data_IF_843275126420
#
_entry.id   IF_843275126420
#
_cell.length_a   1.000
_cell.length_b   1.000
_cell.length_c   1.000
_cell.angle_alpha   90.00
_cell.angle_beta   90.00
_cell.angle_gamma   90.00
#
_symmetry.space_group_name_H-M   'P 1'
#
loop_
_entity.id
_entity.type
_entity.pdbx_description
1 polymer ?
#
# COMPACT_ATOMS: atom_id res chain seq x y z
N UNK A 1 39.11 76.63 -4.45
CA UNK A 1 38.48 75.92 -5.87
C UNK A 1 37.53 74.95 -5.68
N UNK A 2 36.56 74.85 -6.52
CA UNK A 2 35.78 74.02 -6.13
C UNK A 2 35.85 72.30 -6.67
N UNK A 3 35.64 71.25 -6.24
CA UNK A 3 35.68 70.13 -6.68
C UNK A 3 34.70 68.55 -5.97
N UNK A 4 34.08 68.52 -6.76
CA UNK A 4 32.53 68.11 -6.64
C UNK A 4 32.63 66.44 -5.93
N UNK A 5 31.84 66.34 -4.93
CA UNK A 5 31.55 64.57 -4.78
C UNK A 5 30.85 64.02 -5.58
N UNK A 6 30.99 62.73 -6.41
CA UNK A 6 30.03 62.37 -6.84
C UNK A 6 29.91 60.83 -6.25
N UNK A 7 28.75 60.74 -5.21
CA UNK A 7 28.23 59.39 -4.99
C UNK A 7 27.67 58.71 -5.72
N UNK A 8 28.12 57.96 -6.08
CA UNK A 8 27.97 56.29 -6.79
C UNK A 8 27.15 55.28 -6.20
N UNK A 9 26.27 55.09 -6.49
CA UNK A 9 25.38 54.51 -5.79
C UNK A 9 24.91 52.89 -6.70
N UNK A 10 25.71 51.70 -5.99
CA UNK A 10 26.03 50.50 -6.54
C UNK A 10 24.61 49.52 -6.21
N UNK A 11 23.70 49.42 -7.44
CA UNK A 11 22.15 48.61 -7.17
C UNK A 11 23.29 47.21 -7.23
N UNK A 12 23.35 46.65 -5.71
CA UNK A 12 23.21 45.35 -5.88
C UNK A 12 21.81 44.54 -6.72
N UNK A 13 22.22 43.82 -7.91
CA UNK A 13 21.16 43.20 -8.11
C UNK A 13 21.44 41.40 -7.32
N UNK A 14 20.54 41.68 -6.38
CA UNK A 14 20.28 39.81 -5.90
C UNK A 14 19.59 38.92 -6.43
N UNK A 15 20.14 38.32 -7.47
CA UNK A 15 19.87 37.00 -8.01
C UNK A 15 19.25 35.90 -6.84
N UNK A 16 17.63 36.34 -6.47
CA UNK A 16 17.12 34.67 -6.01
C UNK A 16 17.32 33.84 -7.08
N UNK A 17 18.32 32.80 -6.61
CA UNK A 17 18.06 31.14 -7.27
C UNK A 17 17.06 31.12 -6.90
N UNK A 18 15.93 31.02 -7.73
CA UNK A 18 14.82 29.44 -7.81
C UNK A 18 15.33 28.34 -7.72
N UNK A 19 15.29 27.45 -6.75
CA UNK A 19 15.66 26.53 -6.58
C UNK A 19 15.02 25.89 -6.70
N UNK A 20 14.93 25.32 -8.35
CA UNK A 20 13.89 24.19 -9.78
C UNK A 20 13.21 23.20 -8.14
N UNK A 21 12.18 22.73 -8.40
CA UNK A 21 11.52 22.03 -7.59
C UNK A 21 12.97 20.73 -8.21
N UNK A 22 13.31 19.84 -7.32
CA UNK A 22 13.66 18.53 -7.90
C UNK A 22 12.89 17.75 -7.88
N UNK A 23 12.70 17.71 -9.19
CA UNK A 23 11.72 16.91 -10.08
C UNK A 23 11.55 15.43 -9.98
N UNK A 24 10.73 14.44 -8.84
CA UNK A 24 10.62 13.15 -8.55
C UNK A 24 10.29 12.27 -9.66
N UNK A 25 11.18 11.62 -9.98
CA UNK A 25 11.03 10.52 -11.04
C UNK A 25 9.56 9.97 -11.24
N UNK A 26 9.10 9.27 -12.36
CA UNK A 26 8.21 8.71 -12.79
C UNK A 26 7.34 8.00 -11.79
N UNK A 27 6.43 8.04 -11.15
CA UNK A 27 5.43 7.13 -10.25
C UNK A 27 4.46 5.97 -10.86
N UNK A 28 5.52 4.90 -10.04
CA UNK A 28 4.69 3.60 -10.89
C UNK A 28 4.10 2.64 -10.05
N UNK A 29 2.76 1.49 -10.27
CA UNK A 29 2.80 0.71 -9.47
C UNK A 29 3.72 -0.50 -10.06
N UNK A 30 4.04 -1.20 -9.01
CA UNK A 30 4.49 -2.20 -9.21
C UNK A 30 4.00 -3.79 -8.46
N UNK A 31 3.76 -5.13 -8.98
CA UNK A 31 3.45 -6.06 -8.24
C UNK A 31 4.08 -7.29 -8.71
N UNK A 32 4.11 -8.53 -7.66
CA UNK A 32 4.69 -9.35 -7.34
C UNK A 32 4.10 -10.69 -7.06
N UNK A 33 4.07 -11.67 -8.57
CA UNK A 33 3.22 -12.85 -7.89
C UNK A 33 3.66 -13.96 -8.12
N UNK A 34 4.12 -14.62 -7.25
CA UNK A 34 4.54 -16.03 -7.29
C UNK A 34 4.02 -16.58 -7.17
N UNK A 35 4.67 -18.21 -7.37
CA UNK A 35 3.73 -19.72 -7.30
C UNK A 35 2.27 -19.50 -6.72
N UNK A 36 2.99 -19.31 -5.74
CA UNK A 36 1.59 -19.64 -4.89
C UNK A 36 0.70 -18.59 -4.08
N UNK A 37 1.47 -17.40 -3.73
CA UNK A 37 0.71 -16.05 -3.20
C UNK A 37 1.46 -15.31 -4.03
N UNK A 38 0.49 -13.99 -3.79
CA UNK A 38 1.14 -12.41 -3.76
C UNK A 38 1.98 -12.12 -3.11
N UNK A 39 3.31 -12.08 -3.37
CA UNK A 39 4.64 -11.68 -2.73
C UNK A 39 4.94 -9.83 -2.57
N UNK A 40 4.57 -9.39 -3.52
CA UNK A 40 4.22 -8.35 -3.44
C UNK A 40 2.87 -7.25 -3.73
N UNK A 41 2.15 -6.87 -2.93
CA UNK A 41 0.81 -6.82 -3.58
C UNK A 41 1.18 -5.50 -4.06
N UNK A 42 0.28 -4.82 -5.15
CA UNK A 42 -0.12 -3.31 -5.54
C UNK A 42 1.05 -2.49 -5.31
N UNK A 43 2.22 -1.65 -5.19
CA UNK A 43 3.04 -0.74 -4.35
C UNK A 43 3.31 -0.07 -5.77
N UNK A 44 2.95 1.12 -4.76
CA UNK A 44 3.29 2.24 -6.18
C UNK A 44 4.48 2.94 -5.24
N UNK A 45 5.41 3.31 -6.28
CA UNK A 45 6.57 3.70 -6.15
C UNK A 45 7.32 5.06 -7.20
N UNK A 46 7.70 5.82 -6.66
CA UNK A 46 8.59 6.62 -7.48
C UNK A 46 9.64 6.63 -7.81
N UNK A 47 10.34 6.60 -9.37
CA UNK A 47 11.35 5.80 -9.80
C UNK A 47 12.27 7.30 -8.78
N UNK A 48 14.06 7.07 -8.46
CA UNK A 48 14.80 8.14 -8.15
C UNK A 48 15.55 8.86 -9.65
N UNK A 49 15.94 9.80 -9.58
CA UNK A 49 16.48 10.66 -10.25
C UNK A 49 17.97 10.02 -10.64
N UNK A 50 18.66 9.12 -9.73
CA UNK A 50 19.90 8.83 -9.50
C UNK A 50 19.73 7.43 -9.18
N UNK A 51 20.44 6.43 -10.43
CA UNK A 51 20.26 5.23 -10.01
C UNK A 51 20.71 4.31 -9.21
N UNK A 52 20.09 3.07 -8.58
CA UNK A 52 20.41 2.35 -7.55
C UNK A 52 21.62 1.57 -7.14
N UNK A 53 22.21 1.96 -6.39
CA UNK A 53 23.28 0.90 -6.15
C UNK A 53 23.07 -0.40 -6.27
N UNK A 54 23.91 -1.36 -7.56
CA UNK A 54 23.71 -2.78 -7.83
C UNK A 54 22.62 -2.94 -8.78
N UNK A 55 21.71 -1.71 -9.72
CA UNK A 55 20.40 -1.83 -10.56
C UNK A 55 21.89 -2.48 -11.76
N UNK A 56 21.33 -3.50 -12.25
CA UNK A 56 21.68 -4.15 -13.32
C UNK A 56 22.00 -3.15 -15.04
N UNK A 57 21.15 -2.05 -14.78
CA UNK A 57 20.99 -1.81 -16.15
C UNK A 57 21.63 -0.68 -16.35
N UNK A 58 22.21 -0.58 -17.53
CA UNK A 58 23.37 0.65 -18.01
C UNK A 58 22.65 1.75 -18.92
N UNK A 59 23.10 2.36 -19.33
CA UNK A 59 22.74 3.70 -20.15
C UNK A 59 21.76 4.73 -19.80
N UNK A 60 21.58 5.92 -20.45
CA UNK A 60 21.04 7.23 -20.29
C UNK A 60 19.56 6.86 -19.32
N UNK A 61 18.79 5.88 -19.77
CA UNK A 61 17.21 5.64 -18.92
C UNK A 61 17.45 4.96 -18.05
N UNK A 62 18.68 3.74 -17.43
CA UNK A 62 18.62 2.58 -16.23
C UNK A 62 18.02 3.78 -15.17
N UNK A 63 17.71 4.59 -14.49
CA UNK A 63 16.71 5.23 -13.13
C UNK A 63 15.28 5.73 -13.84
N UNK A 64 15.07 4.87 -15.19
CA UNK A 64 13.38 4.31 -15.27
C UNK A 64 13.20 3.38 -16.36
N UNK A 65 13.76 2.40 -15.58
CA UNK A 65 13.59 0.93 -15.99
C UNK A 65 12.94 0.48 -15.42
N UNK A 66 12.03 -0.86 -15.86
CA UNK A 66 11.42 -1.66 -14.65
C UNK A 66 12.24 -2.60 -13.21
N UNK A 67 14.00 -2.67 -13.82
CA UNK A 67 14.29 -3.12 -13.09
C UNK A 67 14.56 -1.97 -11.57
N UNK A 68 14.76 -0.41 -12.34
CA UNK A 68 14.61 0.56 -11.36
C UNK A 68 13.04 0.52 -10.63
N UNK A 69 11.83 0.31 -10.88
CA UNK A 69 10.60 -0.27 -10.38
C UNK A 69 10.94 -1.00 -9.38
N UNK A 70 11.31 -2.34 -9.97
CA UNK A 70 11.57 -3.25 -8.93
C UNK A 70 12.20 -3.24 -8.21
N UNK A 71 13.76 -2.53 -7.82
CA UNK A 71 14.36 -2.48 -7.17
C UNK A 71 13.78 -1.51 -5.61
N UNK A 72 12.87 -0.53 -6.27
CA UNK A 72 12.62 0.38 -5.24
C UNK A 72 11.03 0.02 -4.30
N UNK A 73 10.48 -0.85 -5.28
CA UNK A 73 9.05 -1.55 -4.84
C UNK A 73 9.63 -2.54 -3.64
N UNK A 74 11.26 -3.55 -4.01
CA UNK A 74 11.39 -4.44 -3.23
C UNK A 74 12.44 -4.26 -2.43
N UNK A 75 12.82 -2.59 -2.45
CA UNK A 75 13.99 -2.37 -1.60
C UNK A 75 14.74 -3.14 -1.49
N UNK A 76 15.08 -3.27 -2.89
CA UNK A 76 16.24 -3.94 -3.51
C UNK A 76 16.26 -5.70 -2.87
N UNK A 77 15.54 -6.27 -2.46
CA UNK A 77 15.48 -7.12 -2.02
C UNK A 77 14.50 -8.80 -3.73
N UNK A 78 15.86 -8.46 -4.64
CA UNK A 78 15.85 -9.39 -5.80
C UNK A 78 17.27 -9.59 -5.93
N UNK A 79 17.80 -10.30 -7.23
CA UNK A 79 18.83 -10.87 -7.19
C UNK A 79 19.86 -9.84 -7.94
N UNK A 80 18.80 -8.67 -8.40
CA UNK A 80 19.57 -7.71 -9.08
C UNK A 80 20.28 -8.07 -10.81
N UNK A 81 19.72 -9.66 -11.34
CA UNK A 81 20.44 -9.82 -12.92
C UNK A 81 19.34 -9.42 -14.20
N UNK A 82 19.70 -9.32 -15.02
CA UNK A 82 19.15 -9.44 -16.32
C UNK A 82 18.23 -10.17 -16.40
N UNK A 83 18.58 -11.47 -16.41
CA UNK A 83 17.74 -12.35 -16.29
C UNK A 83 17.63 -12.73 -14.73
N UNK A 84 16.42 -12.04 -14.37
CA UNK A 84 16.05 -12.04 -12.87
C UNK A 84 15.43 -13.63 -12.43
N UNK A 85 16.16 -14.42 -11.49
CA UNK A 85 15.92 -14.94 -10.88
C UNK A 85 15.24 -15.38 -9.74
N UNK A 86 15.48 -14.14 -8.65
CA UNK A 86 14.71 -14.24 -7.32
C UNK A 86 14.00 -12.67 -7.38
N UNK A 87 13.21 -13.00 -6.21
CA UNK A 87 12.02 -11.76 -6.25
C UNK A 87 11.55 -12.06 -4.89
N UNK A 88 11.88 -11.46 -3.76
CA UNK A 88 11.14 -11.57 -2.46
C UNK A 88 11.55 -13.28 -2.16
N UNK A 89 12.53 -13.53 -1.64
CA UNK A 89 13.22 -14.77 -1.49
C UNK A 89 12.32 -16.16 -2.64
N UNK A 90 11.84 -15.46 -3.24
CA UNK A 90 11.37 -16.77 -3.93
C UNK A 90 12.03 -17.03 -5.58
N UNK A 91 12.54 -18.01 -6.08
CA UNK A 91 13.40 -18.60 -6.83
C UNK A 91 13.12 -19.34 -8.31
N UNK A 92 13.16 -18.24 -8.97
CA UNK A 92 12.83 -20.04 -10.82
C UNK A 92 14.18 -19.30 -11.66
N UNK A 93 14.92 -20.52 -11.68
CA UNK A 93 15.54 -20.56 -12.18
C UNK A 93 15.78 -21.38 -13.77
N UNK A 94 14.79 -21.61 -14.12
CA UNK A 94 14.33 -21.99 -15.60
C UNK A 94 14.65 -23.50 -15.45
N UNK A 95 14.92 -24.36 -14.31
CA UNK A 95 15.14 -25.67 -13.89
C UNK A 95 14.09 -26.18 -14.16
N UNK A 96 13.19 -26.04 -14.41
CA UNK A 96 11.69 -26.63 -14.69
C UNK A 96 10.85 -25.72 -15.45
N UNK A 97 12.12 -25.16 -16.97
CA UNK A 97 11.24 -24.16 -18.15
C UNK A 97 10.75 -22.83 -16.91
N UNK A 98 10.38 -23.11 -15.98
CA UNK A 98 9.77 -21.77 -14.64
C UNK A 98 10.90 -20.63 -14.79
N UNK A 99 9.86 -19.28 -15.09
CA UNK A 99 10.53 -18.04 -14.38
C UNK A 99 9.84 -16.64 -14.70
N UNK A 100 10.61 -15.37 -13.91
CA UNK A 100 9.66 -14.45 -13.96
C UNK A 100 9.56 -13.46 -15.22
N UNK A 101 7.97 -13.78 -15.74
CA UNK A 101 7.42 -13.18 -16.61
C UNK A 101 7.03 -11.77 -16.33
N UNK A 102 7.84 -11.01 -16.78
CA UNK A 102 7.18 -9.68 -16.70
C UNK A 102 6.27 -9.07 -17.54
N UNK A 103 5.43 -7.86 -17.05
CA UNK A 103 4.48 -7.12 -17.90
C UNK A 103 4.04 -6.00 -17.62
N UNK A 104 4.27 -5.10 -18.82
CA UNK A 104 4.18 -3.82 -18.31
C UNK A 104 2.25 -3.36 -19.19
N UNK A 105 1.60 -2.75 -18.35
CA UNK A 105 0.25 -2.56 -19.01
C UNK A 105 -0.17 -3.63 -19.80
N UNK A 106 -0.44 -4.75 -19.18
CA UNK A 106 -0.60 -5.82 -19.49
C UNK A 106 -0.21 -6.10 -20.90
N UNK A 107 0.77 -5.84 -21.35
CA UNK A 107 1.25 -6.54 -22.17
C UNK A 107 3.06 -7.26 -21.71
N UNK A 108 3.27 -8.22 -23.06
CA UNK A 108 3.94 -8.88 -22.17
C UNK A 108 5.93 -8.04 -22.47
N UNK A 109 6.47 -8.13 -21.11
CA UNK A 109 7.86 -7.66 -21.70
C UNK A 109 8.64 -8.05 -22.22
N UNK A 110 9.90 -6.59 -22.71
CA UNK A 110 10.82 -7.05 -22.96
C UNK A 110 12.26 -7.41 -22.46
N UNK A 111 12.06 -7.10 -21.47
CA UNK A 111 13.12 -7.92 -19.97
C UNK A 111 13.38 -6.33 -19.26
N UNK A 112 13.90 -6.45 -18.29
CA UNK A 112 13.78 -5.57 -17.11
C UNK A 112 14.60 -4.14 -17.37
N UNK A 113 15.82 -4.36 -17.99
CA UNK A 113 16.43 -3.39 -18.63
C UNK A 113 16.03 -2.73 -19.74
N UNK A 114 15.38 -3.56 -20.86
CA UNK A 114 14.91 -2.85 -22.19
C UNK A 114 14.03 -1.84 -22.09
N UNK A 115 12.71 -2.53 -20.78
CA UNK A 115 11.60 -1.86 -20.67
C UNK A 115 11.34 -0.64 -19.75
N UNK A 116 11.52 0.71 -20.83
CA UNK A 116 11.24 1.49 -19.66
C UNK A 116 9.63 2.46 -19.12
N UNK A 117 9.76 2.95 -18.00
CA UNK A 117 8.36 2.98 -17.56
C UNK A 117 8.11 4.29 -17.27
N UNK A 118 7.04 5.05 -17.02
CA UNK A 118 6.18 6.64 -16.69
C UNK A 118 5.22 6.24 -15.70
N UNK A 119 4.85 7.67 -15.69
CA UNK A 119 3.62 8.26 -14.25
C UNK A 119 2.89 7.25 -14.70
N UNK A 120 2.00 6.39 -14.01
CA UNK A 120 0.85 5.51 -14.31
C UNK A 120 0.99 4.41 -15.30
N UNK A 121 2.00 3.75 -15.05
CA UNK A 121 2.44 2.03 -15.49
C UNK A 121 2.42 1.57 -14.57
N UNK A 122 1.85 0.93 -14.77
CA UNK A 122 1.39 -0.95 -13.95
C UNK A 122 2.51 -2.22 -14.51
N UNK A 123 3.49 -2.53 -13.39
CA UNK A 123 4.54 -3.27 -14.04
C UNK A 123 4.05 -4.58 -13.11
N UNK A 124 3.94 -6.03 -13.63
CA UNK A 124 3.68 -7.10 -13.18
C UNK A 124 4.39 -7.89 -13.50
N UNK A 125 5.35 -8.82 -12.32
CA UNK A 125 6.28 -9.86 -12.19
C UNK A 125 5.41 -11.17 -11.68
N UNK A 126 5.08 -11.64 -12.68
CA UNK A 126 4.48 -13.06 -12.30
C UNK A 126 5.59 -14.82 -12.66
N UNK A 127 5.38 -15.64 -12.12
CA UNK A 127 5.93 -16.84 -12.57
C UNK A 127 4.75 -17.24 -13.64
N UNK A 128 5.58 -18.08 -14.49
CA UNK A 128 5.68 -18.16 -15.72
C UNK A 128 6.11 -19.50 -16.19
N UNK A 129 5.77 -20.88 -16.94
CA UNK A 129 6.50 -21.77 -17.04
C UNK A 129 6.57 -21.56 -18.59
N UNK A 130 7.32 -21.39 -19.44
CA UNK A 130 7.53 -21.53 -20.84
C UNK A 130 6.88 -23.19 -21.55
N UNK A 131 6.69 -23.06 -22.69
CA UNK A 131 5.63 -24.01 -23.18
C UNK A 131 6.59 -24.64 -24.16
N UNK A 132 6.59 -25.31 -25.04
CA UNK A 132 7.42 -26.42 -25.88
C UNK A 132 8.19 -25.09 -27.00
N UNK A 133 7.71 -23.97 -27.18
CA UNK A 133 8.66 -23.65 -27.95
C UNK A 133 8.81 -21.74 -27.26
N UNK A 134 8.68 -21.87 -25.93
CA UNK A 134 9.35 -21.03 -25.04
C UNK A 134 8.14 -20.25 -25.16
N UNK A 135 7.31 -19.88 -25.56
CA UNK A 135 5.63 -19.19 -25.32
C UNK A 135 5.30 -19.35 -24.09
N UNK A 136 4.91 -18.18 -23.46
CA UNK A 136 4.57 -17.63 -22.26
C UNK A 136 2.88 -18.98 -22.35
N UNK A 137 2.71 -19.13 -20.87
CA UNK A 137 1.54 -19.85 -20.56
C UNK A 137 0.91 -19.62 -19.52
N UNK A 138 1.48 -18.76 -18.26
CA UNK A 138 0.74 -18.00 -17.73
C UNK A 138 0.46 -16.22 -17.86
N UNK A 139 -0.98 -15.92 -17.69
CA UNK A 139 -1.35 -14.77 -18.40
C UNK A 139 -1.62 -13.80 -17.16
N UNK A 140 -1.33 -12.70 -17.53
CA UNK A 140 -1.79 -11.35 -16.50
C UNK A 140 -3.63 -11.55 -15.94
N UNK A 141 -4.23 -11.13 -15.20
CA UNK A 141 -5.79 -11.38 -14.95
C UNK A 141 -6.13 -10.28 -14.16
N UNK A 142 -7.12 -9.36 -14.90
CA UNK A 142 -8.01 -8.40 -14.07
C UNK A 142 -9.59 -9.03 -13.97
N UNK A 143 -10.15 -8.18 -12.71
CA UNK A 143 -11.57 -8.64 -12.26
C UNK A 143 -11.94 -7.01 -12.34
N UNK A 144 -13.38 -6.96 -12.87
CA UNK A 144 -14.11 -6.16 -12.49
C UNK A 144 -15.72 -6.11 -11.94
N UNK A 145 -15.83 -5.60 -10.90
CA UNK A 145 -17.15 -5.59 -9.88
C UNK A 145 -17.55 -4.69 -9.72
N UNK A 146 -18.60 -4.21 -9.00
CA UNK A 146 -19.65 -3.34 -8.98
C UNK A 146 -18.83 -3.21 -7.46
N UNK A 147 -18.82 -1.54 -7.31
CA UNK A 147 -18.18 -0.89 -6.23
C UNK A 147 -19.01 -0.93 -5.14
N UNK A 148 -20.40 -0.95 -4.98
CA UNK A 148 -21.54 -1.20 -4.30
C UNK A 148 -22.74 -2.21 -4.83
N UNK A 149 -22.94 -3.49 -4.08
CA UNK A 149 -24.40 -4.16 -4.08
C UNK A 149 -25.18 -4.27 -2.63
N UNK A 150 -26.63 -4.59 -3.22
CA UNK A 150 -27.15 -5.24 -1.82
C UNK A 150 -26.84 -6.54 -1.85
N UNK A 151 -27.07 -6.08 0.02
CA UNK A 151 -26.95 -7.51 0.21
C UNK A 151 -27.84 -8.70 0.38
N UNK A 152 -27.41 -9.73 -0.20
CA UNK A 152 -27.92 -11.08 -0.82
C UNK A 152 -28.95 -10.81 -2.03
N UNK A 153 -28.36 -10.00 -3.00
CA UNK A 153 -28.61 -10.22 -4.69
C UNK A 153 -27.56 -10.64 -4.98
N UNK A 154 -27.89 -11.22 -5.64
CA UNK A 154 -26.79 -11.40 -7.12
C UNK A 154 -26.47 -10.48 -7.80
N UNK A 155 -24.50 -10.40 -8.39
CA UNK A 155 -24.37 -9.33 -9.38
C UNK A 155 -22.97 -10.06 -9.98
N UNK A 156 -23.39 -9.75 -11.50
CA UNK A 156 -22.10 -10.25 -12.29
C UNK A 156 -21.04 -9.15 -11.71
N UNK A 157 -19.86 -10.27 -11.54
CA UNK A 157 -18.31 -9.98 -11.97
C UNK A 157 -17.78 -10.13 -13.69
N UNK A 158 -16.53 -9.93 -13.93
CA UNK A 158 -15.91 -10.11 -14.87
C UNK A 158 -14.54 -10.06 -14.92
N UNK A 159 -14.17 -11.68 -15.02
CA UNK A 159 -12.68 -10.97 -15.12
C UNK A 159 -12.18 -11.69 -16.88
N UNK A 160 -11.40 -10.60 -16.79
CA UNK A 160 -10.28 -10.68 -18.21
C UNK A 160 -8.79 -11.10 -18.18
N UNK A 161 -8.65 -11.99 -19.05
CA UNK A 161 -7.11 -12.42 -19.21
C UNK A 161 -6.31 -11.81 -20.65
N UNK A 162 -5.10 -11.43 -20.46
CA UNK A 162 -4.34 -10.56 -21.30
C UNK A 162 -3.11 -11.59 -21.59
N UNK A 163 -3.28 -12.35 -22.73
CA UNK A 163 -2.78 -13.15 -23.41
C UNK A 163 -1.39 -12.63 -24.55
N UNK A 164 -0.18 -13.88 -24.56
CA UNK A 164 0.15 -13.25 -25.49
C UNK A 164 0.87 -14.68 -26.14
N UNK A 165 0.07 -15.09 -27.43
CA UNK A 165 0.20 -16.61 -27.98
C UNK A 165 1.39 -16.61 -28.63
N UNK A 166 2.51 -15.63 -29.10
CA UNK A 166 3.81 -15.62 -29.19
C UNK A 166 5.22 -15.16 -28.87
N UNK A 167 5.12 -14.64 -27.55
CA UNK A 167 5.80 -14.07 -26.49
C UNK A 167 6.93 -13.06 -26.98
N UNK A 168 6.27 -12.58 -28.17
CA UNK A 168 6.90 -11.45 -28.42
C UNK A 168 6.71 -10.00 -27.45
N UNK A 169 7.80 -9.43 -27.37
CA UNK A 169 7.29 -8.00 -26.33
C UNK A 169 6.77 -6.68 -26.59
N UNK A 170 6.12 -5.93 -26.01
CA UNK A 170 5.16 -5.27 -26.09
C UNK A 170 3.18 -5.76 -26.76
N UNK A 171 3.55 -7.16 -27.11
CA UNK A 171 2.00 -7.79 -27.07
C UNK A 171 0.96 -7.69 -25.75
N UNK A 172 -0.09 -7.82 -26.09
CA UNK A 172 -1.28 -8.46 -24.72
C UNK A 172 -2.66 -7.98 -24.83
N UNK A 173 -3.21 -9.59 -25.54
CA UNK A 173 -4.95 -9.47 -25.95
C UNK A 173 -5.47 -9.58 -24.77
N UNK A 174 -6.33 -9.01 -24.78
CA UNK A 174 -7.29 -9.14 -23.94
C UNK A 174 -8.68 -9.98 -24.43
N UNK A 175 -9.22 -11.27 -23.63
CA UNK A 175 -9.80 -12.13 -24.22
C UNK A 175 -10.58 -12.62 -22.08
N UNK A 176 -11.93 -13.29 -22.86
CA UNK A 176 -12.89 -13.45 -21.68
C UNK A 176 -12.00 -14.64 -21.30
N UNK A 177 -11.88 -14.29 -19.52
CA UNK A 177 -11.29 -15.10 -18.27
C UNK A 177 -12.05 -16.53 -18.48
N UNK A 178 -12.12 -17.42 -18.71
CA UNK A 178 -12.99 -18.95 -18.38
C UNK A 178 -12.64 -20.02 -17.52
N UNK A 179 -13.21 -20.10 -16.50
CA UNK A 179 -13.12 -21.14 -15.40
C UNK A 179 -11.80 -20.73 -14.66
N UNK A 180 -12.18 -19.04 -14.05
CA UNK A 180 -11.77 -18.73 -13.26
C UNK A 180 -12.03 -18.64 -11.64
N UNK A 181 -11.88 -19.24 -10.52
CA UNK A 181 -12.08 -19.01 -9.24
C UNK A 181 -12.48 -17.23 -8.66
N UNK A 182 -13.44 -17.30 -8.34
CA UNK A 182 -13.98 -15.87 -7.40
C UNK A 182 -13.41 -15.77 -5.97
N UNK A 183 -12.60 -15.68 -5.30
CA UNK A 183 -12.78 -15.99 -3.63
C UNK A 183 -13.44 -14.30 -3.33
N UNK A 184 -13.73 -14.56 -1.82
CA UNK A 184 -14.27 -13.82 -1.46
C UNK A 184 -16.12 -13.45 -1.74
N UNK A 185 -16.49 -14.33 -2.62
CA UNK A 185 -17.98 -14.56 -2.32
C UNK A 185 -18.11 -15.35 -0.91
N UNK A 186 -19.49 -14.97 -0.74
CA UNK A 186 -20.20 -16.15 -0.14
C UNK A 186 -20.22 -17.52 -0.02
N UNK A 187 -20.02 -18.31 -1.46
CA UNK A 187 -20.26 -19.05 -1.92
C UNK A 187 -19.08 -18.96 -3.07
N UNK A 188 -18.43 -20.41 -3.29
CA UNK A 188 -17.54 -20.45 -4.69
C UNK A 188 -18.57 -20.07 -5.83
N UNK A 189 -17.54 -19.46 -6.91
CA UNK A 189 -18.81 -19.10 -7.98
C UNK A 189 -16.84 -19.08 -8.85
N UNK A 190 -17.35 -19.30 -9.96
CA UNK A 190 -16.39 -19.72 -11.30
C UNK A 190 -17.25 -18.76 -12.73
N UNK A 191 -16.08 -18.57 -13.34
CA UNK A 191 -16.47 -17.42 -14.84
C UNK A 191 -16.59 -18.53 -15.61
N UNK A 192 -17.82 -18.13 -16.53
CA UNK A 192 -18.37 -18.60 -17.76
C UNK A 192 -17.63 -18.58 -18.88
N UNK A 193 -17.98 -18.71 -20.14
CA UNK A 193 -17.17 -19.11 -21.36
C UNK A 193 -17.20 -17.49 -21.97
N UNK A 194 -17.70 -16.37 -21.43
CA UNK A 194 -18.30 -15.02 -21.34
C UNK A 194 -17.32 -14.42 -20.22
N UNK A 195 -16.41 -14.85 -19.45
CA UNK A 195 -15.39 -14.24 -18.50
C UNK A 195 -16.37 -13.94 -17.48
N UNK A 196 -17.43 -14.50 -17.42
CA UNK A 196 -18.86 -13.45 -16.31
C UNK A 196 -18.48 -14.60 -15.18
N UNK A 197 -19.16 -14.20 -13.77
CA UNK A 197 -19.50 -15.16 -12.51
C UNK A 197 -20.61 -14.09 -12.10
N UNK A 198 -21.95 -15.23 -11.65
CA UNK A 198 -22.80 -14.71 -11.05
C UNK A 198 -22.04 -14.89 -9.05
N UNK A 199 -22.14 -14.05 -8.57
CA UNK A 199 -21.52 -13.85 -7.26
C UNK A 199 -22.77 -12.78 -6.12
N UNK A 200 -22.77 -13.65 -4.73
CA UNK A 200 -23.60 -13.29 -3.94
C UNK A 200 -22.58 -12.79 -2.75
N UNK A 201 -23.24 -11.75 -2.12
CA UNK A 201 -22.33 -11.73 -0.70
C UNK A 201 -23.40 -11.36 0.45
N UNK A 202 -23.61 -11.46 1.23
CA UNK A 202 -24.79 -11.86 2.44
C UNK A 202 -24.09 -10.81 3.40
N UNK A 203 -22.73 -11.05 4.06
CA UNK A 203 -22.32 -9.82 4.80
C UNK A 203 -21.87 -8.58 4.69
N UNK A 204 -22.59 -7.48 5.39
CA UNK A 204 -22.66 -5.82 5.15
C UNK A 204 -21.46 -5.73 5.32
N UNK A 205 -21.32 -4.85 4.72
CA UNK A 205 -20.02 -3.68 5.01
C UNK A 205 -18.54 -4.23 4.14
N UNK A 206 -17.14 -3.23 3.54
CA UNK A 206 -16.75 -3.33 2.46
C UNK A 206 -16.61 -4.74 2.83
N UNK A 207 -16.04 -5.61 1.61
CA UNK A 207 -15.20 -6.94 1.17
C UNK A 207 -14.63 -6.63 0.06
N UNK A 208 -13.56 -7.41 -0.18
CA UNK A 208 -12.57 -7.68 -1.30
C UNK A 208 -13.16 -9.18 -2.14
N UNK A 209 -13.41 -8.96 -3.69
CA UNK A 209 -13.17 -10.06 -4.29
C UNK A 209 -11.91 -10.06 -5.36
N UNK A 210 -11.75 -11.77 -5.79
CA UNK A 210 -10.45 -11.63 -6.33
C UNK A 210 -10.62 -13.07 -7.02
N UNK A 211 -9.97 -12.80 -8.30
CA UNK A 211 -9.92 -13.71 -9.34
C UNK A 211 -8.83 -14.31 -9.50
N UNK A 212 -8.56 -16.02 -9.59
CA UNK A 212 -7.47 -16.87 -9.57
C UNK A 212 -7.61 -17.96 -10.61
N UNK A 213 -6.65 -18.63 -11.01
CA UNK A 213 -6.84 -19.59 -11.42
C UNK A 213 -5.54 -20.51 -11.05
N UNK A 214 -6.19 -22.26 -10.95
CA UNK A 214 -4.92 -22.83 -10.54
C UNK A 214 -3.57 -22.75 -10.93
N UNK A 215 -2.17 -23.16 -10.55
CA UNK A 215 -1.14 -22.66 -11.34
C UNK A 215 -1.19 -21.35 -12.41
N UNK A 216 -2.22 -20.67 -11.91
CA UNK A 216 -1.70 -19.07 -13.03
C UNK A 216 -1.65 -17.54 -12.09
N UNK A 217 -1.99 -16.95 -12.66
CA UNK A 217 -2.06 -15.89 -12.22
C UNK A 217 -3.38 -14.91 -11.47
N UNK A 218 -3.13 -14.75 -10.61
CA UNK A 218 -4.34 -14.02 -9.46
C UNK A 218 -4.54 -12.46 -10.27
N UNK A 219 -5.73 -12.21 -10.24
CA UNK A 219 -6.03 -10.41 -10.45
C UNK A 219 -5.66 -9.72 -9.11
N UNK A 220 -5.98 -8.48 -9.18
CA UNK A 220 -5.36 -7.37 -8.24
C UNK A 220 -6.72 -8.03 -7.06
N UNK A 221 -7.16 -7.78 -5.99
CA UNK A 221 -8.20 -7.13 -5.18
C UNK A 221 -8.98 -6.36 -5.49
N UNK A 222 -10.40 -6.71 -5.95
CA UNK A 222 -11.36 -5.49 -5.96
C UNK A 222 -12.32 -5.06 -4.97
N UNK A 223 -12.15 -3.96 -4.52
CA UNK A 223 -13.15 -3.81 -3.17
C UNK A 223 -14.55 -3.58 -3.84
N UNK A 224 -15.57 -4.40 -2.92
CA UNK A 224 -16.61 -4.13 -3.20
C UNK A 224 -17.73 -3.98 -2.02
N UNK A 225 -17.97 -2.86 -1.95
CA UNK A 225 -18.98 -2.40 -0.77
C UNK A 225 -20.21 -3.41 -0.71
N UNK A 226 -20.95 -4.20 0.48
CA UNK A 226 -22.49 -4.62 0.48
C UNK A 226 -23.35 -3.94 1.36
N UNK A 227 -23.96 -3.02 1.06
CA UNK A 227 -24.86 -1.72 1.82
C UNK A 227 -26.36 -1.71 1.21
N UNK A 228 -27.34 -1.67 1.95
CA UNK A 228 -28.90 -1.17 1.18
C UNK A 228 -28.88 0.44 1.41
N UNK A 229 -27.78 1.17 1.66
CA UNK A 229 -27.49 2.69 1.57
C UNK A 229 -28.63 3.23 2.99
N UNK A 230 -29.03 2.46 4.02
CA UNK A 230 -29.62 2.71 5.24
C UNK A 230 -28.69 2.15 6.38
N UNK A 231 -27.81 1.32 6.48
CA UNK A 231 -27.14 0.40 6.91
C UNK A 231 -25.80 1.40 8.18
N UNK A 232 -25.24 1.86 7.22
CA UNK A 232 -24.16 2.59 8.45
C UNK A 232 -22.75 2.44 7.70
N UNK A 233 -22.84 1.18 6.82
CA UNK A 233 -21.51 0.85 6.28
C UNK A 233 -21.45 1.46 4.53
N UNK A 234 -19.55 1.60 4.39
CA UNK A 234 -19.44 2.49 3.28
C UNK A 234 -20.12 3.61 3.23
N UNK A 235 -19.60 4.55 4.27
CA UNK A 235 -20.28 5.60 4.45
C UNK A 235 -21.72 5.95 3.91
N UNK A 236 -22.32 5.10 3.85
CA UNK A 236 -24.22 5.54 3.89
C UNK A 236 -24.86 6.05 5.44
N UNK A 237 -25.33 6.43 5.51
CA UNK A 237 -26.21 6.93 6.67
C UNK A 237 -26.94 5.97 7.84
N UNK A 238 -26.95 5.65 8.69
CA UNK A 238 -28.45 5.22 9.22
C UNK A 238 -29.34 6.02 9.42
N UNK A 239 -30.81 5.43 9.09
CA UNK A 239 -31.55 6.60 9.83
C UNK A 239 -32.05 6.47 11.01
N UNK A 240 -32.17 7.63 12.05
CA UNK A 240 -32.38 7.74 13.05
C UNK A 240 -30.78 8.28 13.80
N UNK A 241 -29.73 7.92 13.18
CA UNK A 241 -28.36 8.39 13.98
C UNK A 241 -28.56 9.76 13.42
N UNK A 242 -27.90 10.56 14.70
CA UNK A 242 -27.68 12.19 14.62
C UNK A 242 -26.90 12.37 13.53
N UNK A 243 -27.25 13.51 12.37
CA UNK A 243 -26.72 13.46 11.13
C UNK A 243 -25.06 13.88 11.93
N UNK A 244 -23.92 13.71 10.49
CA UNK A 244 -22.48 14.49 10.64
C UNK A 244 -23.09 15.32 10.57
N UNK A 245 -22.45 16.45 11.50
CA UNK A 245 -22.44 18.11 11.02
C UNK A 245 -22.29 18.46 9.62
N UNK A 246 -23.12 18.81 8.98
CA UNK A 246 -22.44 19.20 7.42
C UNK A 246 -22.01 20.42 7.67
N UNK A 247 -20.55 20.42 7.24
CA UNK A 247 -19.17 21.60 6.49
C UNK A 247 -19.87 22.08 5.59
N UNK A 248 -20.09 23.17 5.39
CA UNK A 248 -20.36 23.90 4.31
C UNK A 248 -19.35 23.92 3.43
N UNK A 249 -19.65 23.80 1.51
CA UNK A 249 -18.35 23.98 0.88
C UNK A 249 -18.55 25.21 0.67
N UNK A 250 -16.72 25.72 0.47
CA UNK A 250 -16.35 26.70 -0.19
C UNK A 250 -14.68 26.72 -0.56
N UNK A 251 -15.07 25.78 -2.07
CA UNK A 251 -13.88 26.32 -2.98
C UNK A 251 -13.83 25.49 -4.19
N UNK A 252 -13.75 26.50 -4.89
CA UNK A 252 -13.93 25.45 -6.54
C UNK A 252 -12.52 25.36 -7.01
N UNK A 253 -12.08 23.99 -7.34
CA UNK A 253 -10.76 23.69 -8.20
C UNK A 253 -10.96 21.75 -8.49
N UNK A 254 -10.42 21.66 -9.10
CA UNK A 254 -10.92 20.61 -10.60
C UNK A 254 -10.88 19.13 -10.29
N UNK A 255 -12.20 18.64 -10.17
CA UNK A 255 -12.34 17.10 -10.35
C UNK A 255 -11.50 15.96 -9.82
N UNK A 256 -11.35 15.78 -8.71
CA UNK A 256 -10.80 14.55 -8.37
C UNK A 256 -11.87 14.16 -6.83
N UNK A 257 -12.60 13.44 -6.95
CA UNK A 257 -13.57 13.26 -6.00
C UNK A 257 -12.93 12.79 -4.56
N UNK A 258 -12.95 13.72 -3.50
CA UNK A 258 -11.95 13.97 -2.42
C UNK A 258 -13.04 12.50 -1.42
N UNK A 259 -11.90 11.48 -1.39
CA UNK A 259 -12.17 10.52 -0.32
C UNK A 259 -11.56 11.38 1.00
N UNK A 260 -12.31 11.46 2.07
CA UNK A 260 -12.62 11.65 3.30
C UNK A 260 -13.03 11.00 4.24
N UNK A 261 -12.72 9.98 4.13
CA UNK A 261 -12.76 8.65 5.00
C UNK A 261 -11.85 8.50 5.84
N UNK A 262 -11.62 8.43 6.75
CA UNK A 262 -10.63 8.54 8.00
C UNK A 262 -9.69 6.99 7.93
N UNK A 263 -8.55 7.23 8.17
CA UNK A 263 -7.87 6.17 7.99
C UNK A 263 -8.15 5.38 9.09
N UNK A 264 -7.75 3.89 9.08
CA UNK A 264 -7.63 3.25 9.86
C UNK A 264 -5.88 2.30 9.95
N UNK A 265 -5.90 1.88 11.14
CA UNK A 265 -5.07 0.27 11.72
C UNK A 265 -5.79 -0.65 12.31
N UNK A 266 -5.01 -1.49 12.21
CA UNK A 266 -5.57 -2.74 13.03
C UNK A 266 -4.46 -3.10 14.05
N UNK A 267 -4.00 -2.94 15.38
CA UNK A 267 -2.99 -3.72 16.10
C UNK A 267 -3.31 -5.19 16.08
N UNK A 268 -2.33 -5.46 16.06
CA UNK A 268 -2.29 -7.71 15.88
C UNK A 268 -1.80 -7.83 17.06
N UNK A 269 -0.63 -7.59 17.31
CA UNK A 269 0.27 -8.43 18.14
C UNK A 269 0.02 -7.59 20.23
N UNK A 270 -0.84 -7.00 20.13
CA UNK A 270 -1.50 -6.74 21.40
C UNK A 270 -2.93 -7.09 21.56
N UNK A 271 -3.79 -7.82 22.53
CA UNK A 271 -5.09 -7.97 22.57
C UNK A 271 -5.35 -6.60 23.91
N UNK A 272 -6.53 -5.78 23.64
CA UNK A 272 -7.39 -5.11 23.98
C UNK A 272 -7.92 -5.53 25.97
N UNK A 273 -7.23 -4.85 26.12
CA UNK A 273 -7.46 -4.98 28.44
C UNK A 273 -6.69 -6.47 28.80
N UNK A 274 -5.97 -7.01 27.84
CA UNK A 274 -4.94 -8.24 28.24
C UNK A 274 -4.29 -7.62 29.74
N UNK A 275 -3.67 -8.50 29.87
CA UNK A 275 -2.83 -8.37 31.03
C UNK A 275 -1.51 -9.18 31.31
N UNK A 276 -0.39 -8.97 30.80
CA UNK A 276 0.98 -9.51 30.95
C UNK A 276 1.41 -10.02 31.64
N UNK A 277 2.05 -10.71 31.83
CA UNK A 277 3.23 -10.76 33.04
C UNK A 277 4.68 -9.75 32.98
N UNK A 278 5.65 -9.11 33.82
CA UNK A 278 6.78 -8.83 33.37
C UNK A 278 7.74 -9.47 32.98
N UNK A 279 8.00 -8.84 31.92
CA UNK A 279 8.86 -9.75 30.82
C UNK A 279 8.07 -10.87 29.52
N UNK A 280 6.99 -11.01 29.26
CA UNK A 280 6.27 -11.26 28.94
C UNK A 280 5.04 -10.48 27.60
N UNK A 281 5.17 -9.06 28.22
CA UNK A 281 5.15 -8.12 27.07
C UNK A 281 5.08 -7.89 25.83
N UNK A 282 4.72 -7.73 24.73
CA UNK A 282 5.36 -8.22 23.38
C UNK A 282 6.23 -6.90 23.40
N UNK A 283 7.70 -6.94 22.94
CA UNK A 283 8.31 -5.46 22.55
C UNK A 283 7.61 -5.67 21.44
N UNK A 284 7.52 -6.03 20.50
CA UNK A 284 7.15 -6.53 18.76
C UNK A 284 5.84 -5.69 18.87
N UNK A 285 5.98 -4.36 18.57
CA UNK A 285 4.39 -4.04 17.85
C UNK A 285 3.91 -4.05 16.54
N UNK A 286 3.03 -5.16 16.21
CA UNK A 286 2.76 -5.17 14.62
C UNK A 286 1.36 -4.87 14.68
N UNK A 287 1.03 -4.16 13.03
CA UNK A 287 -0.44 -4.23 12.79
C UNK A 287 -0.71 -4.12 11.24
N UNK A 288 -1.62 -3.88 10.64
CA UNK A 288 -2.30 -3.88 9.14
C UNK A 288 -2.87 -2.21 9.12
N UNK A 289 -2.63 -1.57 8.40
CA UNK A 289 -3.78 -0.59 7.92
C UNK A 289 -4.74 -0.92 7.06
N UNK A 290 -5.87 -0.65 7.18
CA UNK A 290 -6.80 -1.05 6.44
C UNK A 290 -6.70 -0.97 4.10
N UNK A 291 -7.45 -1.58 3.59
CA UNK A 291 -7.14 -1.58 2.54
C UNK A 291 -8.27 -0.61 1.72
N UNK A 292 -8.79 0.51 2.51
CA UNK A 292 -9.62 1.54 2.04
C UNK A 292 -8.74 2.33 1.63
N UNK A 293 -7.44 2.95 1.48
CA UNK A 293 -6.53 4.07 1.38
C UNK A 293 -6.21 4.18 0.43
N UNK A 294 -6.02 5.51 -0.38
CA UNK A 294 -5.24 5.56 -1.60
C UNK A 294 -3.64 5.46 -1.53
N UNK A 295 -3.42 4.76 -0.77
CA UNK A 295 -1.74 4.33 -0.31
C UNK A 295 -1.87 5.15 0.79
N UNK A 296 -0.87 4.01 1.71
CA UNK A 296 -0.56 4.93 2.95
C UNK A 296 0.87 6.08 2.53
N UNK A 297 0.56 6.83 3.60
CA UNK A 297 1.61 7.92 3.47
C UNK A 297 2.44 8.04 5.16
N UNK A 298 1.60 7.39 5.98
CA UNK A 298 2.33 7.40 7.11
C UNK A 298 1.57 6.57 7.93
N UNK A 299 2.67 5.34 8.73
CA UNK A 299 2.07 5.33 10.25
C UNK A 299 3.10 5.32 11.20
N UNK A 300 1.92 6.31 12.54
CA UNK A 300 2.55 6.85 13.47
C UNK A 300 1.99 6.05 14.51
N UNK A 301 3.11 5.89 15.82
CA UNK A 301 2.67 5.31 16.85
C UNK A 301 2.49 6.40 18.06
N UNK A 302 1.88 6.10 18.87
CA UNK A 302 1.66 7.20 20.28
C UNK A 302 1.60 5.84 21.43
N UNK A 303 2.38 6.37 22.39
CA UNK A 303 2.07 5.35 23.15
C UNK A 303 2.35 6.04 24.90
N UNK A 304 1.69 5.60 25.80
CA UNK A 304 1.71 6.37 26.90
C UNK A 304 1.54 5.08 27.94
N UNK A 305 2.17 5.20 29.36
CA UNK A 305 2.22 4.32 30.68
C UNK A 305 1.49 5.11 31.57
N UNK A 306 0.80 4.45 32.41
CA UNK A 306 0.31 5.16 33.78
C UNK A 306 0.65 4.06 34.82
N UNK A 307 1.34 3.88 35.39
CA UNK A 307 1.69 3.50 36.91
C UNK A 307 1.67 4.26 38.29
N UNK A 308 1.26 3.92 39.25
CA UNK A 308 0.95 3.95 40.37
C UNK A 308 0.59 6.19 40.74
N UNK A 309 0.04 6.23 39.83
CA UNK A 309 -0.33 7.57 39.96
C UNK A 309 0.71 8.26 38.68
N UNK A 310 2.01 7.54 38.44
CA UNK A 310 2.87 8.57 37.96
C UNK A 310 2.43 7.94 36.17
N UNK A 311 2.67 8.97 35.59
CA UNK A 311 2.29 9.24 33.75
C UNK A 311 3.70 9.39 33.02
N UNK A 312 3.60 8.52 31.81
CA UNK A 312 4.99 8.71 30.99
C UNK A 312 4.33 8.83 30.15
N UNK A 313 4.87 9.06 28.86
CA UNK A 313 4.95 9.00 27.51
C UNK A 313 6.20 8.29 27.06
N UNK A 314 6.04 7.27 25.39
CA UNK A 314 7.00 7.22 24.85
C UNK A 314 7.75 8.31 23.47
N UNK A 315 8.76 8.43 24.23
CA UNK A 315 9.39 8.95 22.77
C UNK A 315 10.16 8.30 22.18
N UNK A 316 9.88 8.05 20.67
CA UNK A 316 10.45 7.50 19.22
C UNK A 316 10.82 8.03 18.70
N UNK A 317 12.00 8.49 18.53
CA UNK A 317 12.87 9.15 17.50
C UNK A 317 14.50 8.55 16.87
N UNK A 318 14.89 8.97 16.05
CA UNK A 318 16.19 8.16 16.05
C UNK A 318 17.36 8.55 16.73
N UNK A 319 17.16 9.13 17.42
CA UNK A 319 18.23 10.26 18.87
C UNK A 319 18.05 9.92 20.07
N UNK A 320 16.52 9.25 19.68
CA UNK A 320 15.99 9.06 21.72
C UNK A 320 14.74 7.82 21.43
N UNK A 321 14.75 6.79 22.00
CA UNK A 321 13.96 5.83 22.29
C UNK A 321 13.23 5.50 23.98
N UNK A 322 12.41 5.63 24.28
CA UNK A 322 12.61 5.90 25.96
C UNK A 322 10.85 6.31 26.70
N UNK A 323 10.60 6.08 27.42
CA UNK A 323 9.45 6.27 28.37
C UNK A 323 10.12 7.41 29.46
N UNK A 324 9.42 8.54 29.26
CA UNK A 324 9.98 9.65 29.97
C UNK A 324 8.99 10.60 30.76
N UNK A 325 8.87 10.54 32.12
CA UNK A 325 7.64 10.82 33.15
C UNK A 325 6.94 12.58 32.59
N UNK A 326 5.95 12.63 32.79
CA UNK A 326 5.31 13.39 32.10
C UNK A 326 4.07 13.78 33.52
N UNK A 327 3.86 15.18 33.60
CA UNK A 327 2.94 15.77 34.66
C UNK A 327 1.44 15.01 34.02
N UNK A 328 1.07 14.85 32.44
CA UNK A 328 -0.42 14.63 32.35
C UNK A 328 -0.56 13.26 32.47
N UNK A 329 -1.39 12.53 32.71
CA UNK A 329 -2.00 10.81 32.60
C UNK A 329 -2.92 10.83 31.36
N UNK A 330 -2.55 11.83 30.21
CA UNK A 330 -3.35 11.70 28.83
C UNK A 330 -2.07 11.35 27.79
N UNK A 331 -3.05 10.67 26.92
CA UNK A 331 -2.49 9.99 25.81
C UNK A 331 -2.07 10.82 24.60
N UNK A 332 -3.29 12.02 24.41
CA UNK A 332 -2.70 13.26 23.80
C UNK A 332 -1.49 13.91 24.65
N UNK A 333 -1.09 14.19 25.14
CA UNK A 333 0.21 14.34 25.62
C UNK A 333 1.36 13.39 25.49
N UNK A 334 1.18 12.63 24.72
CA UNK A 334 2.38 11.92 24.32
C UNK A 334 2.92 12.21 22.74
N UNK A 335 3.79 11.94 22.33
CA UNK A 335 4.39 12.60 20.68
C UNK A 335 3.84 11.28 20.03
N UNK A 336 3.37 11.51 18.80
CA UNK A 336 3.46 10.57 17.55
C UNK A 336 4.67 10.25 17.19
N UNK A 337 5.15 9.42 16.62
CA UNK A 337 6.68 9.20 16.35
C UNK A 337 5.77 7.93 14.55
N UNK A 338 6.85 8.16 13.78
CA UNK A 338 6.71 7.30 12.57
C UNK A 338 7.76 5.73 12.90
N UNK A 339 6.95 4.84 12.41
CA UNK A 339 7.20 3.78 11.72
C UNK A 339 7.14 2.76 10.81
N UNK A 340 6.46 3.54 9.69
CA UNK A 340 6.65 3.14 8.94
C UNK A 340 5.85 3.90 7.66
N UNK A 341 5.79 3.09 6.61
CA UNK A 341 5.23 4.11 4.93
C UNK A 341 4.22 3.23 4.39
N UNK A 342 4.03 1.69 4.82
CA UNK A 342 3.47 0.28 4.51
C UNK A 342 2.16 -0.09 5.02
N UNK A 343 1.44 -0.85 4.37
CA UNK A 343 0.38 -1.59 4.63
C UNK A 343 0.25 -2.51 5.75
N UNK A 344 1.50 -2.69 6.07
CA UNK A 344 1.89 -3.52 7.25
C UNK A 344 2.68 -2.60 8.03
N UNK A 345 2.79 -2.66 9.25
CA UNK A 345 3.82 -1.75 9.92
C UNK A 345 4.45 -2.76 10.98
N UNK A 346 5.83 -2.60 11.51
CA UNK A 346 6.23 -3.44 12.85
C UNK A 346 7.37 -2.71 13.67
N UNK A 347 7.38 -2.33 14.75
CA UNK A 347 8.27 -1.39 15.63
C UNK A 347 8.29 -2.23 16.73
N UNK A 348 9.37 -2.69 17.35
CA UNK A 348 10.60 -3.44 18.10
C UNK A 348 11.23 -2.13 19.04
N UNK A 349 10.27 -2.61 20.72
CA UNK A 349 10.89 -1.37 21.68
C UNK A 349 12.13 -2.09 21.85
N UNK A 350 12.77 -0.57 22.07
CA UNK A 350 14.60 -1.55 22.95
C UNK A 350 14.50 -2.00 24.08
N UNK A 351 13.38 -1.78 24.83
CA UNK A 351 13.32 -2.13 26.45
C UNK A 351 12.33 -3.45 26.47
N UNK A 352 12.00 -4.01 27.05
CA UNK A 352 10.98 -4.56 28.03
C UNK A 352 10.17 -3.85 28.22
N UNK A 353 8.96 -4.00 28.03
CA UNK A 353 7.86 -2.90 29.21
C UNK A 353 7.94 -3.14 30.85
N UNK A 354 7.85 -1.85 31.36
CA UNK A 354 7.85 -2.24 32.74
C UNK A 354 6.63 -2.37 33.08
N UNK A 355 6.72 -2.56 34.38
CA UNK A 355 4.70 -2.71 35.31
C UNK A 355 3.98 -1.32 34.71
N UNK A 356 2.64 -1.39 34.33
CA UNK A 356 1.81 -0.21 34.44
C UNK A 356 0.80 -0.71 33.38
N UNK A 357 -0.62 0.09 33.12
CA UNK A 357 -1.04 0.52 32.04
C UNK A 357 -1.05 1.38 31.38
N UNK A 358 -0.71 0.27 29.98
CA UNK A 358 -0.89 1.12 28.72
C UNK A 358 -1.76 1.48 27.91
N UNK A 359 -1.90 2.33 26.75
CA UNK A 359 -2.42 2.97 25.84
C UNK A 359 -1.23 3.01 24.35
N UNK A 360 -2.04 2.18 23.77
CA UNK A 360 -1.48 2.15 22.37
C UNK A 360 -2.08 3.19 21.24
N UNK A 361 -1.84 4.19 20.69
CA UNK A 361 -2.36 4.32 19.38
C UNK A 361 -1.88 4.14 18.65
N UNK A 362 -2.28 3.72 17.24
CA UNK A 362 -1.52 4.13 15.85
C UNK A 362 -2.72 5.20 14.87
N UNK A 363 -2.11 5.83 14.38
CA UNK A 363 -2.47 7.01 13.31
C UNK A 363 -1.83 6.77 11.49
N UNK A 364 -2.57 6.75 11.10
CA UNK A 364 -2.02 6.25 10.34
C UNK A 364 -3.12 7.79 9.52
N UNK A 365 -1.66 8.08 8.28
CA UNK A 365 -2.33 8.91 6.94
C UNK A 365 -2.02 8.73 5.38
N UNK A 366 -3.00 8.69 4.83
CA UNK A 366 -2.95 8.15 3.45
C UNK A 366 -2.59 9.23 2.50
N UNK A 367 -2.20 9.46 1.46
CA UNK A 367 -1.50 10.15 0.33
C UNK A 367 -2.75 11.43 -0.26
N UNK A 368 -3.93 10.92 0.35
CA UNK A 368 -4.94 11.72 -0.11
C UNK A 368 -4.92 12.95 0.94
N UNK A 369 -3.88 12.25 2.14
CA UNK A 369 -3.76 13.87 2.99
C UNK A 369 -4.99 13.45 3.97
N UNK A 370 -5.81 12.31 4.02
CA UNK A 370 -6.64 12.00 5.19
C UNK A 370 -5.79 11.08 6.30
N UNK A 371 -6.21 11.49 7.46
CA UNK A 371 -5.48 11.09 9.12
C UNK A 371 -6.46 10.49 10.02
N UNK A 372 -5.96 9.53 10.21
CA UNK A 372 -6.77 8.80 11.53
C UNK A 372 -7.20 9.69 12.72
N UNK A 373 -8.67 10.22 12.28
CA UNK A 373 -8.92 11.35 13.75
C UNK A 373 -9.66 10.98 14.35
N UNK A 374 -10.25 9.14 14.53
CA UNK A 374 -11.19 8.75 15.42
C UNK A 374 -10.54 7.58 16.39
N UNK A 375 -10.27 7.23 17.45
CA UNK A 375 -9.76 5.69 17.61
C UNK A 375 -10.34 4.68 18.22
N UNK A 376 -10.50 3.82 18.13
CA UNK A 376 -11.50 2.57 18.00
C UNK A 376 -10.47 1.33 18.83
N UNK A 377 -11.38 1.15 20.54
CA UNK A 377 -10.88 0.29 21.25
C UNK A 377 -10.62 -1.02 20.88
N UNK A 378 -9.48 -1.62 20.80
CA UNK A 378 -9.58 -3.02 19.87
C UNK A 378 -9.19 -3.18 18.51
N UNK A 379 -8.87 -1.85 18.06
CA UNK A 379 -8.66 -1.58 16.63
C UNK A 379 -7.24 -0.81 16.32
N UNK A 380 -7.87 0.30 16.36
CA UNK A 380 -6.15 1.30 16.32
C UNK A 380 -5.77 2.17 17.86
N UNK A 381 -6.93 1.70 18.51
CA UNK A 381 -6.42 2.09 19.89
C UNK A 381 -6.69 0.60 20.75
N UNK A 382 -5.12 0.09 21.74
CA UNK A 382 -5.36 -0.50 22.29
C UNK A 382 -4.75 -0.43 24.01
N UNK A 383 -5.66 -0.96 25.02
CA UNK A 383 -5.13 -0.58 26.16
C UNK A 383 -4.72 -2.06 26.98
N UNK A 384 -3.61 -2.11 27.48
CA UNK A 384 -3.59 -3.00 28.04
C UNK A 384 -2.62 -3.04 29.32
N UNK A 385 -1.91 -3.97 30.19
CA UNK A 385 -1.46 -4.05 31.40
C UNK A 385 -0.28 -4.93 31.26
N UNK A 386 0.67 -4.32 32.10
CA UNK A 386 1.74 -5.19 32.33
C UNK A 386 1.94 -5.34 34.12
N UNK A 387 1.97 -6.45 34.70
CA UNK A 387 1.58 -6.39 35.83
C UNK A 387 3.28 -6.88 36.66
#
# INVERSE_FOLDING_TARGET
>A
MKSTIRTGVLAGVLTLAVAAPAFAGPTVTVRVEGQAATLLPETTVTLPDVKAAGNPCGGADATRTVAAALEEATKGNWDRQQFTSTILDESHTFANNDYWAEWVNEKYGGGVCADTVQTGDRVLFLVDVSGANFEPTVFPMTLAAPATVAPGTPFSVRATEYTNATGNPGEGTASDASGVSITGAAAAATTGADGRASVRLDARGPTTLRASRANGSRSVPVAVCVTDGADGFCATAKPGAPAPAAASPTFSGPLFGGDNTSSFAKITTLQEQKTYELGEAPRELKGTVDDDLVGVDEVRLRISRKDGGRCFKYIGSSDREEFVRTRKCSIKSSRTFKVGEDRTWEYLLPKDLEQGRYVLDVIVKDRAGNQTKTYQRGRNRVVFYVK
#
